data_IF_656127710861
#
_entry.id   IF_656127710861
#
_cell.length_a   1.000
_cell.length_b   1.000
_cell.length_c   1.000
_cell.angle_alpha   90.00
_cell.angle_beta   90.00
_cell.angle_gamma   90.00
#
_symmetry.space_group_name_H-M   'P 1'
#
loop_
_entity.id
_entity.type
_entity.pdbx_description
1 polymer ?
#
# COMPACT_ATOMS: atom_id res chain seq x y z
N UNK A 1 0.46 7.25 15.18
CA UNK A 1 1.20 7.75 14.34
C UNK A 1 0.89 7.98 13.10
N UNK A 2 0.41 9.11 11.99
CA UNK A 2 -0.09 8.65 11.20
C UNK A 2 0.48 7.88 9.96
N UNK A 3 0.07 6.75 9.76
CA UNK A 3 0.44 6.20 8.52
C UNK A 3 -0.10 6.20 7.01
N UNK A 4 0.66 6.49 5.93
CA UNK A 4 0.49 6.86 4.90
C UNK A 4 -0.24 5.41 3.90
N UNK A 5 0.34 4.71 4.51
CA UNK A 5 -0.48 2.81 3.77
C UNK A 5 -1.18 2.60 5.13
N UNK A 6 -2.34 1.56 4.71
CA UNK A 6 -2.98 0.68 5.94
C UNK A 6 -3.10 -0.25 5.02
N UNK A 7 -3.74 -1.76 5.84
CA UNK A 7 -3.82 -3.10 5.20
C UNK A 7 -5.36 -3.25 5.83
N UNK A 8 -6.62 -3.56 5.43
CA UNK A 8 -7.24 -4.42 5.92
C UNK A 8 -7.05 -5.82 6.54
N UNK A 9 -7.76 -6.74 7.42
CA UNK A 9 -7.57 -7.55 8.33
C UNK A 9 -7.57 -8.80 7.29
N UNK A 10 -8.78 -9.09 6.17
CA UNK A 10 -8.59 -9.95 5.35
C UNK A 10 -7.56 -9.56 4.22
N UNK A 11 -7.14 -8.52 3.57
CA UNK A 11 -6.12 -8.38 2.95
C UNK A 11 -4.69 -9.04 3.48
N UNK A 12 -4.46 -8.31 4.85
CA UNK A 12 -3.32 -8.95 5.64
C UNK A 12 -3.26 -10.74 5.73
N UNK A 13 -4.47 -11.48 5.98
CA UNK A 13 -4.35 -13.19 5.94
C UNK A 13 -4.24 -13.76 4.77
N UNK A 14 -4.17 -12.64 3.63
CA UNK A 14 -4.03 -13.01 2.14
C UNK A 14 -2.53 -13.11 2.19
N UNK A 15 -2.36 -11.81 2.32
CA UNK A 15 -0.86 -11.81 2.59
C UNK A 15 0.06 -12.28 3.17
N UNK A 16 -0.40 -13.06 4.80
CA UNK A 16 0.21 -13.72 5.28
C UNK A 16 0.35 -15.22 4.95
N UNK A 17 -0.32 -15.49 3.90
CA UNK A 17 -0.74 -16.92 3.21
C UNK A 17 0.57 -16.58 2.08
N UNK A 18 0.63 -15.60 1.51
CA UNK A 18 1.62 -15.65 0.19
C UNK A 18 2.59 -15.63 0.94
N UNK A 19 3.02 -14.82 1.96
CA UNK A 19 4.50 -14.55 2.33
C UNK A 19 4.71 -16.08 2.89
N UNK A 20 4.08 -16.96 3.19
CA UNK A 20 4.43 -18.39 3.94
C UNK A 20 4.49 -19.65 2.39
N UNK A 21 4.16 -19.33 1.17
CA UNK A 21 4.26 -19.85 -0.02
C UNK A 21 5.68 -18.89 -0.58
N UNK A 22 5.64 -17.83 -0.55
CA UNK A 22 7.18 -16.98 -1.70
C UNK A 22 7.62 -16.64 -0.43
N UNK A 23 7.99 -16.45 0.71
CA UNK A 23 9.28 -15.58 1.45
C UNK A 23 8.18 -14.12 1.50
N UNK A 24 9.89 -13.41 1.83
CA UNK A 24 9.34 -11.61 1.79
C UNK A 24 8.95 -11.53 0.80
N UNK A 25 8.16 -10.02 0.88
CA UNK A 25 7.22 -9.63 -0.22
C UNK A 25 7.17 -8.23 -0.16
N UNK A 26 6.72 -7.20 -1.01
CA UNK A 26 6.36 -6.43 -1.28
C UNK A 26 5.70 -5.72 -1.91
N UNK A 27 4.81 -4.54 -1.96
CA UNK A 27 4.17 -4.07 -2.23
C UNK A 27 4.47 -2.74 -3.71
N UNK A 28 4.02 -2.85 -4.86
CA UNK A 28 4.15 -1.43 -5.52
C UNK A 28 2.74 -0.92 -5.92
N UNK A 29 2.56 0.48 -5.61
CA UNK A 29 1.78 1.03 -5.54
C UNK A 29 1.40 1.65 -7.66
N UNK A 30 0.73 0.87 -8.53
CA UNK A 30 1.01 1.09 -9.89
C UNK A 30 -0.07 2.57 -10.19
N UNK A 31 0.09 3.48 -11.32
CA UNK A 31 -0.10 4.32 -11.76
C UNK A 31 -1.16 4.00 -12.90
N UNK A 32 -2.54 3.52 -12.74
CA UNK A 32 -3.17 2.54 -13.89
C UNK A 32 -3.14 3.32 -15.72
N UNK A 33 -2.74 3.08 -16.50
CA UNK A 33 -3.04 3.08 -17.74
C UNK A 33 -4.72 2.85 -18.36
N UNK A 34 -4.75 1.08 -17.93
CA UNK A 34 -5.81 1.03 -18.26
C UNK A 34 -7.16 0.52 -17.37
N UNK A 35 -6.83 -0.11 -16.42
CA UNK A 35 -7.66 -0.87 -15.11
C UNK A 35 -7.61 -0.27 -13.64
N UNK A 36 -7.29 1.16 -13.95
CA UNK A 36 -7.04 1.89 -12.38
C UNK A 36 -5.63 1.66 -11.54
N UNK A 37 -5.53 2.56 -10.39
CA UNK A 37 -4.49 2.13 -9.55
C UNK A 37 -4.57 1.32 -8.76
N UNK A 38 -4.06 -0.23 -8.51
CA UNK A 38 -3.95 -0.88 -7.96
C UNK A 38 -2.64 -1.10 -7.46
N UNK A 39 -3.05 -1.77 -6.47
CA UNK A 39 -1.37 -2.37 -5.56
C UNK A 39 -0.77 -3.43 -5.91
N UNK A 40 0.27 -3.56 -6.54
CA UNK A 40 0.62 -5.07 -7.08
C UNK A 40 1.86 -5.34 -6.18
N UNK A 41 1.46 -7.06 -5.32
CA UNK A 41 2.04 -7.64 -4.68
C UNK A 41 3.00 -8.52 -5.56
N UNK A 42 4.18 -8.93 -5.03
CA UNK A 42 5.69 -9.15 -5.76
C UNK A 42 6.52 -9.68 -4.64
N UNK A 43 7.38 -10.96 -4.96
CA UNK A 43 8.59 -11.64 -3.78
C UNK A 43 8.87 -9.86 -3.62
N UNK A 44 9.83 -9.92 -2.44
CA UNK A 44 10.39 -8.72 -2.46
C UNK A 44 12.15 -8.89 -2.99
N UNK A 45 12.55 -7.53 -3.88
CA UNK A 45 13.56 -7.17 -5.29
C UNK A 45 13.16 -7.58 -6.31
N UNK A 46 12.03 -7.97 -6.88
CA UNK A 46 11.50 -8.23 -8.07
C UNK A 46 10.81 -7.48 -8.82
N UNK A 47 10.87 -6.37 -7.93
CA UNK A 47 10.09 -5.04 -8.67
C UNK A 47 11.21 -4.10 -8.03
N UNK A 48 12.07 -3.79 -9.27
CA UNK A 48 13.01 -2.99 -8.48
C UNK A 48 12.94 -1.01 -8.20
N UNK A 49 12.94 -1.11 -7.00
CA UNK A 49 11.87 0.58 -6.29
C UNK A 49 13.60 1.24 -6.93
N UNK A 50 12.70 2.31 -7.60
CA UNK A 50 13.66 3.60 -7.97
C UNK A 50 13.99 4.59 -6.63
N UNK A 51 15.44 5.39 -6.86
CA UNK A 51 16.18 5.92 -6.31
C UNK A 51 14.91 6.93 -5.52
N UNK A 52 13.93 7.27 -6.07
CA UNK A 52 12.87 8.42 -6.54
C UNK A 52 11.41 8.02 -5.90
N UNK A 53 11.22 6.85 -5.38
CA UNK A 53 10.12 5.98 -5.45
C UNK A 53 10.39 6.23 -3.60
N UNK A 54 8.85 6.28 -3.13
CA UNK A 54 8.78 6.37 -1.90
C UNK A 54 8.07 5.62 -0.93
N UNK A 55 8.14 4.93 0.07
CA UNK A 55 8.28 3.78 0.90
C UNK A 55 6.90 4.97 1.75
N UNK A 56 5.57 4.51 1.49
CA UNK A 56 4.68 4.82 2.16
C UNK A 56 4.14 4.18 3.41
N UNK A 57 4.86 2.95 3.53
CA UNK A 57 4.54 2.26 5.01
C UNK A 57 5.49 0.76 4.77
N UNK A 58 6.04 0.42 6.21
CA UNK A 58 5.93 -0.73 6.08
C UNK A 58 5.09 -1.70 6.76
N UNK A 59 4.33 -2.42 6.40
CA UNK A 59 3.10 -3.11 6.75
C UNK A 59 3.47 -4.60 8.05
N UNK A 60 2.67 -4.05 8.95
CA UNK A 60 3.20 -5.30 10.36
C UNK A 60 2.18 -6.66 10.12
N UNK A 61 3.29 -7.40 8.72
CA UNK A 61 2.04 -8.55 8.39
C UNK A 61 3.75 -9.30 8.10
N UNK A 62 3.50 -10.32 9.21
CA UNK A 62 4.63 -11.62 9.50
C UNK A 62 6.68 -10.87 9.56
N UNK A 63 6.86 -10.73 8.79
CA UNK A 63 8.52 -9.65 8.42
C UNK A 63 8.23 -8.83 8.52
N UNK A 64 7.39 -8.23 7.84
CA UNK A 64 7.40 -6.69 7.17
C UNK A 64 6.88 -6.85 6.05
N UNK A 65 5.90 -5.76 5.53
CA UNK A 65 6.27 -5.89 3.95
C UNK A 65 6.13 -3.64 3.14
N UNK A 66 6.97 -3.70 2.53
CA UNK A 66 7.42 -2.38 2.06
C UNK A 66 6.15 -2.27 1.42
N UNK A 67 5.57 -0.81 1.51
CA UNK A 67 4.66 -0.69 0.18
C UNK A 67 5.18 0.75 -0.45
N UNK A 68 5.39 0.71 -1.69
CA UNK A 68 6.14 1.66 -2.13
C UNK A 68 5.04 2.28 -3.20
N UNK A 69 4.87 3.77 -3.22
CA UNK A 69 4.61 4.47 -4.84
C UNK A 69 5.65 5.52 -6.04
N UNK A 70 5.79 5.22 -7.04
CA UNK A 70 6.53 6.44 -7.79
C UNK A 70 6.17 7.49 -7.11
N UNK A 71 7.55 8.42 -7.09
CA UNK A 71 7.37 9.99 -7.09
C UNK A 71 6.33 10.75 -7.65
N UNK A 72 6.46 10.66 -8.93
CA UNK A 72 5.42 11.25 -9.61
C UNK A 72 3.87 11.27 -9.44
N UNK A 73 3.62 9.52 -9.00
CA UNK A 73 2.59 9.10 -8.10
C UNK A 73 2.42 9.72 -6.83
N UNK A 74 3.34 9.78 -6.02
CA UNK A 74 3.28 10.59 -4.80
C UNK A 74 3.00 11.74 -4.92
N UNK A 75 3.23 12.69 -5.56
CA UNK A 75 3.29 14.28 -5.57
C UNK A 75 1.49 14.24 -5.88
N UNK A 76 1.06 13.20 -6.58
CA UNK A 76 -0.28 13.44 -6.43
C UNK A 76 -1.33 12.91 -5.63
N UNK A 77 -0.69 11.54 -5.23
CA UNK A 77 -1.58 10.88 -4.10
C UNK A 77 -0.77 11.33 -2.59
N UNK A 78 -0.11 12.36 -1.96
CA UNK A 78 0.18 12.55 -0.67
C UNK A 78 -0.91 12.99 0.39
N UNK A 79 -1.84 13.94 -0.17
CA UNK A 79 -3.10 14.17 0.62
C UNK A 79 -3.83 13.21 0.52
N UNK A 80 -3.56 11.46 0.68
CA UNK A 80 -4.39 10.51 0.55
C UNK A 80 -3.53 9.54 1.23
N UNK A 81 -4.18 8.59 1.91
CA UNK A 81 -4.15 7.69 2.81
C UNK A 81 -4.51 6.45 1.80
N UNK A 82 -3.58 5.41 1.81
CA UNK A 82 -3.74 4.08 1.03
C UNK A 82 -4.42 3.30 1.85
N UNK A 83 -5.35 2.55 1.60
CA UNK A 83 -5.57 1.78 2.23
C UNK A 83 -5.81 -0.01 1.14
N UNK A 84 -4.87 -0.89 1.81
CA UNK A 84 -4.85 -1.68 0.83
C UNK A 84 -5.88 -3.14 1.09
N UNK A 85 -6.86 -3.47 -0.07
CA UNK A 85 -8.02 -4.16 1.00
C UNK A 85 -7.85 -5.10 -0.23
N UNK A 86 -8.79 -6.44 -0.06
CA UNK A 86 -8.45 -7.42 -1.18
C UNK A 86 -10.41 -7.60 -1.54
N UNK A 87 -10.48 -8.19 -3.09
CA UNK A 87 -11.87 -8.88 -3.13
C UNK A 87 -11.84 -9.87 -4.07
N UNK A 88 -12.89 -11.09 -4.21
CA UNK A 88 -12.79 -11.94 -5.10
C UNK A 88 -12.77 -11.46 -6.77
N UNK A 89 -11.82 -11.78 -7.76
CA UNK A 89 -11.81 -11.23 -9.01
C UNK A 89 -10.22 -11.94 -9.32
N UNK A 90 -10.00 -11.67 -10.59
CA UNK A 90 -9.04 -11.85 -11.37
C UNK A 90 -7.84 -10.49 -10.88
N UNK A 91 -6.77 -10.89 -10.29
CA UNK A 91 -5.56 -9.66 -10.64
C UNK A 91 -4.97 -9.62 -11.77
N UNK A 92 -3.86 -8.52 -11.51
CA UNK A 92 -3.48 -7.99 -12.81
C UNK A 92 -2.39 -9.16 -12.88
N UNK A 93 -2.03 -10.22 -13.71
CA UNK A 93 -0.71 -11.46 -14.34
C UNK A 93 -0.10 -11.32 -13.30
N UNK A 94 0.11 -10.02 -12.80
CA UNK A 94 1.70 -10.26 -12.60
C UNK A 94 2.01 -10.17 -11.18
N UNK A 95 0.68 -9.82 -10.24
CA UNK A 95 0.57 -9.76 -8.89
C UNK A 95 0.48 -11.27 -8.26
N UNK A 96 0.69 -11.76 -6.84
CA UNK A 96 0.67 -13.14 -6.76
C UNK A 96 -0.17 -13.54 -6.21
N UNK A 97 -1.24 -12.69 -5.77
CA UNK A 97 -2.21 -13.27 -5.20
C UNK A 97 -3.68 -13.89 -6.81
N UNK A 98 -3.00 -13.30 -7.73
CA UNK A 98 -3.53 -13.59 -9.26
C UNK A 98 -4.28 -15.22 -8.69
N UNK A 99 -3.40 -16.31 -8.93
CA UNK A 99 -4.11 -18.18 -8.82
C UNK A 99 -4.99 -18.07 -7.92
N UNK A 100 -4.81 -17.15 -6.52
CA UNK A 100 -6.26 -17.64 -5.67
C UNK A 100 -7.41 -16.79 -5.92
N UNK A 101 -7.73 -16.57 -6.90
CA UNK A 101 -8.94 -16.08 -7.39
C UNK A 101 -9.44 -15.10 -6.61
N UNK A 102 -8.28 -14.33 -6.23
CA UNK A 102 -8.19 -12.52 -5.57
C UNK A 102 -7.64 -11.48 -6.13
N UNK A 103 -8.16 -10.06 -6.12
CA UNK A 103 -6.92 -9.52 -6.25
C UNK A 103 -6.81 -8.30 -5.09
N UNK A 104 -5.43 -7.53 -4.72
CA UNK A 104 -5.48 -6.61 -4.06
C UNK A 104 -6.44 -5.18 -4.65
N UNK A 105 -6.55 -4.45 -3.61
CA UNK A 105 -7.35 -3.37 -4.06
C UNK A 105 -6.88 -2.12 -3.39
N UNK A 106 -7.04 -1.06 -4.19
CA UNK A 106 -6.10 0.26 -3.82
C UNK A 106 -7.52 1.30 -3.25
N UNK A 107 -7.69 1.46 -2.31
CA UNK A 107 -8.79 2.25 -1.34
C UNK A 107 -8.39 4.17 -0.72
N UNK A 108 -8.90 5.04 -1.03
CA UNK A 108 -8.63 6.10 -0.32
C UNK A 108 -9.25 6.72 0.40
N UNK A 109 -8.46 7.66 1.62
CA UNK A 109 -9.06 8.09 2.60
C UNK A 109 -8.35 9.59 2.52
N UNK A 110 -9.05 10.91 2.07
CA UNK A 110 -8.15 12.01 2.45
C UNK A 110 -7.70 12.09 3.86
N UNK A 111 -6.56 12.74 3.79
CA UNK A 111 -5.91 12.87 4.96
C UNK A 111 -6.87 14.51 6.07
N UNK A 112 -7.22 14.60 7.20
CA UNK A 112 -7.26 15.47 7.92
C UNK A 112 -6.37 16.26 7.77
N UNK A 113 -6.61 17.92 8.23
CA UNK A 113 -5.57 19.36 7.80
C UNK A 113 -4.56 18.73 9.07
N UNK A 114 -4.80 18.07 10.49
CA UNK A 114 -3.96 17.25 12.09
C UNK A 114 -2.92 16.58 11.01
N UNK A 115 -3.54 15.45 10.29
CA UNK A 115 -2.49 14.29 9.88
C UNK A 115 -1.94 15.33 8.80
N UNK A 116 -2.48 15.80 7.83
CA UNK A 116 -1.42 16.39 6.81
C UNK A 116 -0.06 16.85 7.82
N UNK A 117 -0.36 17.83 8.75
CA UNK A 117 0.66 18.58 9.46
C UNK A 117 1.57 18.04 9.91
N UNK A 118 1.13 16.68 10.63
CA UNK A 118 1.73 15.47 11.30
C UNK A 118 2.75 14.76 10.02
N UNK A 119 2.35 14.84 8.72
CA UNK A 119 3.15 14.07 7.70
C UNK A 119 3.96 15.01 6.72
N UNK A 120 4.00 16.63 7.11
CA UNK A 120 4.55 17.57 6.37
C UNK A 120 5.89 17.74 7.40
N UNK A 121 5.82 17.45 8.42
CA UNK A 121 6.80 17.33 9.42
C UNK A 121 8.00 16.19 9.01
N UNK A 122 7.62 15.48 8.66
CA UNK A 122 7.97 14.08 8.22
C UNK A 122 8.19 13.75 6.75
N UNK A 123 9.51 14.15 6.30
CA UNK A 123 9.45 13.93 4.65
C UNK A 123 10.25 12.45 4.54
N UNK A 124 9.13 12.21 3.59
CA UNK A 124 9.11 10.35 3.72
C UNK A 124 10.82 9.76 3.24
N UNK A 125 10.63 8.82 3.14
CA UNK A 125 11.86 7.76 2.99
C UNK A 125 11.83 7.59 1.44
N UNK A 126 12.48 7.73 0.59
CA UNK A 126 13.00 7.59 -0.82
C UNK A 126 13.85 6.38 -0.95
N UNK A 127 13.36 5.85 -1.94
CA UNK A 127 14.50 4.52 -2.15
C UNK A 127 15.63 4.73 -1.79
N UNK A 128 16.00 5.82 -2.45
CA UNK A 128 17.61 5.99 -2.13
C UNK A 128 18.33 5.76 -0.67
N UNK A 129 17.14 6.77 0.14
CA UNK A 129 16.95 6.59 1.37
C UNK A 129 17.46 5.48 2.20
N UNK A 130 16.07 4.19 1.64
CA UNK A 130 16.07 3.19 2.49
C UNK A 130 17.22 1.89 1.87
N UNK A 131 17.41 2.65 1.42
CA UNK A 131 18.82 1.38 0.48
C UNK A 131 19.94 1.72 1.32
N UNK A 132 19.87 3.12 1.41
CA UNK A 132 20.91 3.62 2.53
C UNK A 132 21.00 3.19 4.07
N UNK A 133 19.85 2.74 4.42
CA UNK A 133 19.38 2.02 5.40
C UNK A 133 19.69 2.42 6.16
N UNK A 134 18.17 3.46 5.79
CA UNK A 134 17.15 3.96 6.84
C UNK A 134 15.65 3.50 6.74
N UNK A 135 15.40 3.56 8.24
CA UNK A 135 14.09 2.83 8.31
C UNK A 135 12.91 3.64 8.97
N UNK A 136 11.69 3.60 8.14
CA UNK A 136 10.15 4.00 9.26
C UNK A 136 10.62 3.93 10.62
N UNK A 137 9.94 4.64 11.86
CA UNK A 137 9.72 4.33 13.19
C UNK A 137 8.32 3.99 13.27
N UNK A 138 8.45 2.35 12.85
CA UNK A 138 7.49 1.47 12.91
C UNK A 138 6.73 1.29 14.60
N UNK A 139 5.99 1.73 15.15
CA UNK A 139 5.28 1.49 16.45
C UNK A 139 4.14 1.16 16.65
N UNK A 140 3.21 1.85 16.01
CA UNK A 140 1.63 1.28 15.40
C UNK A 140 1.15 0.71 14.74
N UNK A 141 0.57 -0.27 14.77
CA UNK A 141 -0.67 -0.91 13.63
C UNK A 141 -0.98 -0.63 12.76
N UNK A 142 -0.82 -1.22 10.92
CA UNK A 142 -1.48 -0.86 10.27
C UNK A 142 -2.43 -1.69 9.54
N UNK A 143 -2.59 -2.65 10.32
CA UNK A 143 -4.13 -3.63 10.35
C UNK A 143 -5.44 -2.95 10.53
N UNK A 144 -6.62 -2.79 9.84
CA UNK A 144 -7.51 -2.17 10.25
C UNK A 144 -8.89 -3.21 9.75
N UNK A 145 -9.50 -3.13 10.64
CA UNK A 145 -10.80 -4.25 10.14
C UNK A 145 -11.42 -3.61 8.89
N UNK A 146 -11.81 -2.98 8.97
CA UNK A 146 -12.73 -2.13 7.43
C UNK A 146 -12.10 -1.17 6.79
N UNK A 147 -11.77 -1.23 5.57
CA UNK A 147 -11.52 0.29 4.85
C UNK A 147 -13.09 1.49 4.73
N UNK A 148 -14.27 0.94 5.61
CA UNK A 148 -15.20 2.36 5.29
C UNK A 148 -14.87 3.49 5.61
N UNK A 149 -13.61 3.83 5.83
CA UNK A 149 -13.55 5.32 5.66
C UNK A 149 -13.06 5.69 4.50
N UNK A 150 -12.88 5.18 3.89
CA UNK A 150 -12.80 5.52 1.83
C UNK A 150 -13.94 5.82 1.22
N UNK A 151 -14.06 6.95 1.52
CA UNK A 151 -15.35 7.45 1.10
C UNK A 151 -16.41 6.86 0.54
N UNK A 152 -17.67 6.38 1.19
CA UNK A 152 -18.81 6.38 0.21
C UNK A 152 -19.15 6.64 -0.48
N UNK A 153 -18.82 6.09 -1.87
CA UNK A 153 -19.51 6.20 -3.15
C UNK A 153 -21.15 6.75 -3.29
N UNK A 154 -21.04 7.75 -4.10
CA UNK A 154 -22.42 8.78 -3.53
C UNK A 154 -23.29 7.94 -4.70
N UNK A 155 -24.54 7.04 -3.87
CA UNK A 155 -25.06 5.89 -4.12
C UNK A 155 -25.79 6.98 -5.57
N UNK A 156 -25.54 6.16 -6.58
CA UNK A 156 -26.13 6.23 -7.58
C UNK A 156 -27.99 6.96 -7.48
N UNK A 157 -28.13 7.78 -8.32
CA UNK A 157 -29.67 8.52 -8.14
C UNK A 157 -30.65 7.21 -9.21
N UNK A 158 -31.80 6.98 -7.91
CA UNK A 158 -32.56 5.95 -8.55
C UNK A 158 -33.43 7.17 -9.39
#
# INVERSE_FOLDING_TARGET
MTSRALITAPAADLLATLQNQHGALMFHQSGGCCDGSSPMCYPEGDFIVGDRDILLAVLDVGTGVPVWISGPQFDVWKHTQLIIDVVPGRGSGFSLESPEGKRFLSRGRVFTDSELAELEARPPITGARYEAGERPDDRDTRIVSEAAEACPLPSAPR
#
